data_IF_109997461618
#
_entry.id   IF_109997461618
#
_cell.length_a   1.000
_cell.length_b   1.000
_cell.length_c   1.000
_cell.angle_alpha   90.00
_cell.angle_beta   90.00
_cell.angle_gamma   90.00
#
_symmetry.space_group_name_H-M   'P 1'
#
loop_
_entity.id
_entity.type
_entity.pdbx_description
1 polymer ?
#
# COMPACT_ATOMS: atom_id res chain seq x y z
N UNK A 1 -1.57 5.73 10.79
CA UNK A 1 -1.25 4.37 10.31
C UNK A 1 -1.65 3.78 11.83
N UNK A 2 -0.90 4.26 12.49
CA UNK A 2 -0.34 2.83 13.61
C UNK A 2 -1.80 3.13 14.50
N UNK A 3 -1.90 4.09 15.40
CA UNK A 3 -2.99 4.44 16.16
C UNK A 3 -4.46 3.84 15.47
N UNK A 4 -4.13 4.57 13.96
CA UNK A 4 -5.92 3.95 13.65
C UNK A 4 -6.06 2.30 13.58
N UNK A 5 -5.08 1.71 13.20
CA UNK A 5 -4.83 0.52 13.62
C UNK A 5 -5.27 -0.11 14.77
N UNK A 6 -4.37 -0.03 15.53
CA UNK A 6 -4.77 -0.04 16.72
C UNK A 6 -6.12 -0.13 17.55
N UNK A 7 -6.25 1.14 16.98
CA UNK A 7 -7.64 1.63 17.74
C UNK A 7 -8.97 0.31 17.23
N UNK A 8 -8.92 -0.09 16.04
CA UNK A 8 -9.83 0.02 14.91
C UNK A 8 -9.41 -1.73 15.32
N UNK A 9 -8.61 -2.55 15.70
CA UNK A 9 -8.21 -3.96 15.92
C UNK A 9 -9.41 -4.89 17.00
N UNK A 10 -9.76 -3.39 18.01
CA UNK A 10 -10.86 -4.39 18.57
C UNK A 10 -12.08 -4.00 18.11
N UNK A 11 -12.35 -3.47 17.64
CA UNK A 11 -13.80 -3.65 16.76
C UNK A 11 -13.94 -4.49 15.54
N UNK A 12 -12.19 -4.98 14.72
CA UNK A 12 -12.19 -5.84 13.63
C UNK A 12 -12.56 -7.17 14.34
N UNK A 13 -12.25 -7.27 15.77
CA UNK A 13 -11.90 -8.95 16.22
C UNK A 13 -13.78 -8.97 16.19
N UNK A 14 -13.93 -8.34 16.53
CA UNK A 14 -15.86 -8.40 17.02
C UNK A 14 -16.84 -8.75 15.81
N UNK A 15 -15.99 -8.67 14.87
CA UNK A 15 -16.49 -8.85 13.58
C UNK A 15 -17.04 -10.57 13.54
N UNK A 16 -18.48 -10.86 12.90
CA UNK A 16 -18.19 -12.46 12.57
C UNK A 16 -17.84 -12.94 11.47
N UNK A 17 -17.10 -11.95 10.84
CA UNK A 17 -16.43 -12.34 8.95
C UNK A 17 -15.24 -13.15 9.33
N UNK A 18 -14.79 -14.26 9.24
CA UNK A 18 -13.60 -15.02 9.44
C UNK A 18 -12.55 -14.29 9.22
N UNK A 19 -12.30 -13.33 8.26
CA UNK A 19 -10.63 -12.76 7.65
C UNK A 19 -11.39 -11.02 7.66
N UNK A 20 -10.45 -10.48 8.28
CA UNK A 20 -10.30 -8.99 7.97
C UNK A 20 -9.02 -8.50 7.12
N UNK A 21 -9.66 -7.24 7.31
CA UNK A 21 -8.24 -6.91 6.30
C UNK A 21 -8.09 -5.51 6.12
N UNK A 22 -6.38 -5.19 6.71
CA UNK A 22 -5.75 -3.54 6.46
C UNK A 22 -5.02 -3.53 5.30
N UNK A 23 -5.23 -3.45 4.60
CA UNK A 23 -4.39 -3.04 3.51
C UNK A 23 -3.93 -1.47 3.08
N UNK A 24 -2.47 -1.38 3.52
CA UNK A 24 -1.61 -0.21 3.58
C UNK A 24 -1.37 0.34 2.29
N UNK A 25 -1.93 1.24 1.89
CA UNK A 25 -1.34 1.91 0.52
C UNK A 25 -0.17 2.22 0.42
N UNK A 26 1.02 1.73 0.22
CA UNK A 26 2.22 2.22 0.26
C UNK A 26 2.73 2.73 -1.18
N UNK A 27 4.19 2.48 -1.29
CA UNK A 27 4.54 2.93 -2.73
C UNK A 27 6.37 2.14 -2.66
N UNK A 28 6.90 1.91 -3.45
CA UNK A 28 8.43 1.82 -4.20
C UNK A 28 9.26 3.31 -3.49
N UNK A 29 8.64 4.19 -3.03
CA UNK A 29 9.64 4.98 -2.34
C UNK A 29 9.51 4.74 -1.27
N UNK A 30 8.66 4.11 -0.32
CA UNK A 30 9.32 3.17 1.04
C UNK A 30 10.12 2.27 1.10
N UNK A 31 11.00 1.46 -0.10
CA UNK A 31 11.45 0.27 -0.42
C UNK A 31 13.20 1.12 0.05
N UNK A 32 13.96 0.64 0.98
CA UNK A 32 15.24 1.07 1.20
C UNK A 32 15.96 0.49 0.04
N UNK A 33 16.64 -0.69 -0.74
CA UNK A 33 17.20 -1.05 -1.60
C UNK A 33 16.72 -0.92 -2.80
N UNK A 34 16.68 0.31 -2.90
CA UNK A 34 16.02 0.78 -4.19
C UNK A 34 17.22 1.24 -4.97
N UNK A 35 17.73 0.88 -6.59
CA UNK A 35 18.43 1.66 -7.20
C UNK A 35 19.22 2.92 -7.15
N UNK A 36 17.74 4.09 -7.69
CA UNK A 36 17.76 5.13 -7.20
C UNK A 36 17.00 5.81 -5.83
N UNK A 37 17.17 6.77 -5.21
CA UNK A 37 16.65 7.63 -4.09
C UNK A 37 17.17 9.03 -4.75
N UNK A 38 16.46 9.83 -5.37
CA UNK A 38 16.45 11.16 -5.60
C UNK A 38 16.39 12.23 -4.24
N UNK A 39 16.32 13.19 -3.88
CA UNK A 39 16.32 14.25 -2.76
C UNK A 39 14.91 14.66 -2.60
N UNK A 40 14.03 14.37 -3.77
CA UNK A 40 12.99 15.32 -4.34
C UNK A 40 11.90 14.59 -3.33
N UNK A 41 11.70 13.61 -2.95
CA UNK A 41 10.71 12.99 -1.70
C UNK A 41 11.36 12.52 -0.76
N UNK A 42 12.05 13.12 0.25
CA UNK A 42 12.39 12.12 1.48
C UNK A 42 11.24 11.97 2.52
N UNK A 43 10.26 13.45 2.58
CA UNK A 43 9.13 13.07 3.43
C UNK A 43 8.18 11.51 3.14
N UNK A 44 8.71 11.63 1.48
CA UNK A 44 7.07 10.51 1.33
C UNK A 44 7.88 8.98 1.18
N UNK A 45 9.28 9.15 1.15
CA UNK A 45 10.28 7.79 1.06
C UNK A 45 9.80 7.56 2.73
N UNK A 46 10.40 8.59 3.65
CA UNK A 46 10.16 8.50 5.12
C UNK A 46 8.59 7.42 5.69
N UNK A 47 7.58 8.41 4.79
CA UNK A 47 6.15 7.96 5.32
C UNK A 47 6.04 6.58 4.50
N UNK A 48 6.16 5.98 4.00
CA UNK A 48 6.27 4.87 3.35
C UNK A 48 7.09 4.08 3.83
N UNK A 49 8.18 3.71 3.83
CA UNK A 49 9.04 3.21 4.70
C UNK A 49 8.39 2.70 5.97
N UNK A 50 7.92 3.99 7.08
CA UNK A 50 7.40 3.37 8.59
C UNK A 50 6.28 2.77 7.90
N UNK A 51 5.62 3.09 7.09
CA UNK A 51 4.30 2.30 7.17
C UNK A 51 4.69 0.57 6.09
N UNK A 52 5.87 0.49 5.71
CA UNK A 52 5.71 -0.65 5.41
C UNK A 52 6.27 -1.31 6.69
N UNK A 53 7.18 -1.35 7.61
CA UNK A 53 8.00 -1.11 8.60
C UNK A 53 6.73 -1.62 9.51
N UNK A 54 5.10 -1.08 9.39
CA UNK A 54 4.48 -1.22 10.41
C UNK A 54 3.51 -2.18 10.11
N UNK A 55 3.41 -2.42 8.60
CA UNK A 55 3.09 -3.93 7.89
C UNK A 55 3.92 -5.18 8.26
N UNK A 56 5.54 -5.10 8.03
CA UNK A 56 5.94 -6.09 8.35
C UNK A 56 6.40 -6.40 10.11
N UNK A 57 6.19 -5.81 10.56
CA UNK A 57 6.77 -5.51 12.30
C UNK A 57 5.09 -6.40 12.73
N UNK A 58 4.22 -6.09 13.10
CA UNK A 58 2.90 -6.64 13.24
C UNK A 58 1.91 -7.30 12.43
N UNK A 59 2.07 -7.50 11.27
CA UNK A 59 1.26 -8.43 10.69
C UNK A 59 0.82 -9.99 11.27
N UNK A 60 1.96 -10.89 11.88
CA UNK A 60 2.11 -11.40 12.52
C UNK A 60 0.96 -11.82 14.15
N UNK A 61 1.30 -10.35 14.75
CA UNK A 61 0.32 -10.51 15.38
C UNK A 61 -1.32 -10.03 15.43
N UNK A 62 -1.26 -9.17 14.18
CA UNK A 62 -2.38 -8.96 13.64
C UNK A 62 -3.44 -10.68 13.09
N UNK A 63 -2.89 -11.15 12.34
CA UNK A 63 -2.91 -12.32 11.83
C UNK A 63 -3.43 -13.75 12.68
N UNK A 64 -2.92 -13.44 14.04
CA UNK A 64 -3.66 -14.35 15.19
C UNK A 64 -5.24 -13.70 15.46
N UNK A 65 -5.73 -13.12 14.94
CA UNK A 65 -6.78 -11.80 15.31
C UNK A 65 -7.53 -12.20 14.00
N UNK A 66 -7.18 -13.18 13.36
CA UNK A 66 -7.37 -13.58 12.23
C UNK A 66 -7.45 -11.97 11.10
N UNK A 67 -6.70 -10.81 10.91
CA UNK A 67 -6.60 -9.70 10.25
C UNK A 67 -5.32 -10.18 9.53
N UNK A 68 -5.85 -9.88 8.17
CA UNK A 68 -4.78 -9.70 6.90
C UNK A 68 -4.05 -8.45 7.01
N UNK A 69 -2.87 -8.01 7.35
CA UNK A 69 -2.53 -6.92 7.10
C UNK A 69 -1.26 -6.73 6.00
N UNK A 70 -1.40 -6.05 5.21
CA UNK A 70 -0.58 -5.87 3.80
C UNK A 70 -0.14 -4.28 3.25
N UNK A 71 1.17 -4.24 2.69
CA UNK A 71 1.26 -2.93 1.97
C UNK A 71 1.07 -3.43 0.49
N UNK A 72 0.76 -2.25 -0.01
CA UNK A 72 0.70 -1.85 -1.72
C UNK A 72 0.83 -0.83 -2.44
N UNK A 73 1.58 -1.13 -3.47
CA UNK A 73 2.05 -0.01 -4.35
C UNK A 73 1.09 -0.04 -5.42
N UNK A 74 0.59 0.91 -5.72
CA UNK A 74 -0.29 1.24 -6.38
C UNK A 74 0.06 1.44 -8.24
N UNK A 75 1.60 1.91 -8.19
CA UNK A 75 2.75 1.92 -9.43
C UNK A 75 1.74 3.37 -9.27
N UNK A 76 2.30 4.23 -10.19
CA UNK A 76 2.43 6.00 -10.79
C UNK A 76 1.08 5.61 -11.80
N UNK A 77 -0.31 6.46 -10.73
CA UNK A 77 -1.31 6.16 -11.11
C UNK A 77 -1.79 7.88 -11.40
N UNK A 78 -1.10 8.88 -10.98
CA UNK A 78 -1.43 10.47 -10.30
C UNK A 78 -0.21 11.42 -10.93
N UNK A 79 -0.01 11.92 -11.91
CA UNK A 79 0.71 13.15 -11.74
C UNK A 79 0.70 14.24 -10.35
N UNK A 80 1.58 14.05 -9.27
CA UNK A 80 1.59 14.81 -8.12
C UNK A 80 2.84 16.18 -8.02
N UNK A 81 3.10 16.56 -9.62
CA UNK A 81 3.54 17.62 -9.74
C UNK A 81 2.69 19.04 -9.63
N UNK A 82 3.49 20.13 -9.14
CA UNK A 82 2.28 21.36 -8.76
C UNK A 82 1.82 21.91 -10.02
N UNK A 83 0.92 22.21 -9.65
CA UNK A 83 -0.85 22.07 -10.66
C UNK A 83 -0.58 23.28 -11.85
N UNK A 84 0.11 24.48 -11.75
CA UNK A 84 0.69 24.91 -13.20
C UNK A 84 1.50 23.78 -14.63
N UNK A 85 2.20 22.80 -13.44
CA UNK A 85 3.39 21.93 -14.38
C UNK A 85 2.54 21.32 -14.63
N UNK A 86 1.78 20.70 -13.67
CA UNK A 86 0.86 19.08 -14.48
C UNK A 86 0.04 19.91 -15.13
N UNK A 87 -0.85 20.67 -15.08
CA UNK A 87 -1.52 21.75 -16.60
C UNK A 87 -0.70 21.29 -17.89
N UNK A 88 0.18 22.03 -17.36
CA UNK A 88 1.03 22.54 -18.74
C UNK A 88 1.36 20.76 -19.64
N UNK A 89 2.27 19.96 -18.66
CA UNK A 89 2.27 18.29 -19.42
C UNK A 89 1.02 18.05 -19.65
N UNK A 90 0.23 18.04 -19.27
CA UNK A 90 -1.18 17.51 -19.71
C UNK A 90 -1.48 18.27 -21.39
N UNK A 91 -1.45 19.19 -21.00
CA UNK A 91 -2.06 19.74 -22.50
C UNK A 91 -0.78 19.29 -23.47
N UNK A 92 0.53 18.83 -23.45
CA UNK A 92 0.98 18.21 -23.95
C UNK A 92 1.42 16.73 -24.51
N UNK A 93 0.18 16.45 -23.44
CA UNK A 93 -0.23 14.93 -23.69
C UNK A 93 0.13 14.08 -22.54
N UNK A 94 1.03 14.62 -21.50
CA UNK A 94 1.66 13.65 -21.05
C UNK A 94 0.26 13.10 -19.80
N UNK A 95 0.65 11.84 -19.13
CA UNK A 95 -0.32 11.28 -18.48
C UNK A 95 0.29 10.04 -17.48
N UNK A 96 0.02 10.08 -16.56
CA UNK A 96 0.62 8.78 -15.47
C UNK A 96 0.34 7.14 -16.27
N UNK A 97 1.28 6.72 -16.52
CA UNK A 97 1.38 5.44 -17.24
C UNK A 97 0.07 4.24 -16.74
N UNK A 98 -0.28 4.25 -15.58
CA UNK A 98 -1.57 3.70 -15.03
C UNK A 98 -2.51 4.74 -14.48
N UNK A 99 -3.86 4.26 -14.08
CA UNK A 99 -4.89 4.85 -13.89
C UNK A 99 -5.70 4.27 -12.30
N UNK A 100 -6.39 5.30 -12.59
CA UNK A 100 -7.50 5.09 -10.69
C UNK A 100 -8.02 3.07 -10.66
N UNK A 101 -8.09 3.23 -12.21
CA UNK A 101 -8.75 1.90 -11.99
C UNK A 101 -7.74 0.53 -11.44
N UNK A 102 -6.84 0.82 -12.64
CA UNK A 102 -5.68 -0.29 -12.01
C UNK A 102 -5.07 0.32 -10.60
N UNK A 103 -4.58 1.27 -9.68
CA UNK A 103 -4.24 1.51 -8.54
C UNK A 103 -5.54 0.89 -7.74
N UNK A 104 -6.90 0.98 -7.62
CA UNK A 104 -7.77 0.41 -6.95
C UNK A 104 -7.59 -0.88 -7.15
N UNK A 105 -7.36 -1.53 -8.35
CA UNK A 105 -7.42 -2.84 -8.50
C UNK A 105 -6.34 -3.78 -7.85
N UNK A 106 -5.25 -3.23 -7.73
CA UNK A 106 -4.21 -3.49 -6.88
C UNK A 106 -4.46 -3.47 -5.54
N UNK A 107 -4.97 -2.32 -4.88
CA UNK A 107 -5.40 -2.25 -3.67
C UNK A 107 -6.16 -3.28 -2.96
N UNK A 108 -7.21 -3.62 -4.09
CA UNK A 108 -8.28 -4.51 -3.70
C UNK A 108 -8.05 -6.45 -3.77
N UNK A 109 -7.05 -6.41 -4.88
CA UNK A 109 -6.29 -7.88 -4.36
C UNK A 109 -6.29 -8.73 -3.65
N UNK A 110 -5.49 -8.26 -2.44
CA UNK A 110 -5.64 -8.85 -1.68
C UNK A 110 -6.27 -9.36 -0.81
N UNK A 111 -7.70 -8.71 -0.33
CA UNK A 111 -8.96 -9.08 -0.41
C UNK A 111 -9.38 -10.00 -1.10
N UNK A 112 -9.48 -10.17 -2.10
CA UNK A 112 -9.65 -11.04 -3.35
C UNK A 112 -9.23 -12.10 -3.24
N UNK A 113 -7.85 -12.33 -3.01
CA UNK A 113 -7.25 -13.49 -2.80
C UNK A 113 -7.43 -14.42 -1.39
N UNK A 114 -7.84 -13.39 -0.28
CA UNK A 114 -7.87 -13.56 1.25
C UNK A 114 -9.50 -14.21 1.03
N UNK A 115 -10.10 -13.91 0.23
CA UNK A 115 -11.77 -14.54 -0.12
C UNK A 115 -11.34 -15.82 -0.90
N UNK A 116 -10.50 -15.96 -1.44
CA UNK A 116 -10.51 -17.19 -2.26
C UNK A 116 -9.77 -18.35 -1.37
N UNK A 117 -9.27 -18.04 -0.14
CA UNK A 117 -8.82 -18.52 0.78
C UNK A 117 -7.18 -18.50 1.34
N UNK A 118 -6.29 -17.83 0.33
CA UNK A 118 -4.91 -17.22 0.49
C UNK A 118 -4.19 -16.69 1.27
N UNK A 119 -3.77 -16.93 2.95
CA UNK A 119 -3.54 -16.25 3.89
C UNK A 119 -2.59 -14.60 3.31
N UNK A 120 -2.56 -14.02 2.68
CA UNK A 120 -1.63 -12.91 2.19
C UNK A 120 -1.57 -11.58 3.41
N UNK A 121 -0.51 -11.51 4.19
CA UNK A 121 0.04 -11.15 5.34
C UNK A 121 1.36 -11.08 5.14
N UNK A 122 1.75 -9.53 5.90
CA UNK A 122 3.13 -9.44 6.14
C UNK A 122 4.38 -9.58 5.33
N UNK A 123 3.38 -8.90 4.43
CA UNK A 123 3.93 -8.66 2.90
C UNK A 123 4.11 -7.17 2.26
N UNK A 124 4.83 -6.80 0.70
CA UNK A 124 4.54 -5.28 0.25
C UNK A 124 3.97 -6.43 -0.90
N UNK A 125 3.17 -5.77 -1.68
CA UNK A 125 2.87 -6.21 -3.26
C UNK A 125 2.90 -5.09 -4.24
N UNK A 126 3.80 -5.70 -4.99
CA UNK A 126 4.28 -4.80 -6.64
C UNK A 126 3.76 -5.56 -7.26
N UNK A 127 2.70 -4.59 -8.44
CA UNK A 127 2.33 -5.51 -9.41
C UNK A 127 1.35 -6.90 -8.88
N UNK A 128 0.61 -7.46 -7.99
CA UNK A 128 -0.10 -8.16 -7.87
C UNK A 128 0.94 -9.52 -7.17
N UNK A 129 2.04 -9.08 -6.68
CA UNK A 129 3.09 -10.33 -6.44
C UNK A 129 4.05 -9.87 -4.96
N UNK A 130 4.53 -10.41 -4.47
CA UNK A 130 5.11 -10.11 -3.05
C UNK A 130 6.50 -9.58 -4.01
N UNK A 131 7.21 -8.44 -3.51
CA UNK A 131 8.21 -7.79 -3.48
C UNK A 131 8.79 -7.41 -2.00
N UNK A 132 10.10 -7.46 -2.44
CA UNK A 132 11.11 -7.04 -1.33
C UNK A 132 10.59 -6.05 -0.60
N UNK A 133 11.16 -5.41 0.71
CA UNK A 133 10.56 -4.83 1.27
C UNK A 133 11.54 -3.27 1.59
#
# INVERSE_FOLDING_TARGET
PFILVSRLRAAMTRSTFPRRYVVNVSAMEGVFERGYKGAGHPHTNMAKASLNMLTRTSAEDMFADGILMTSVDTGWITDERPHPTKMRLADEGFHAPLDLVDGAARVYDPIVRGERGEDLYGCFLKDYAPFAW
#
